data_IF_315751432529
#
_entry.id   IF_315751432529
#
_cell.length_a   1.000
_cell.length_b   1.000
_cell.length_c   1.000
_cell.angle_alpha   90.00
_cell.angle_beta   90.00
_cell.angle_gamma   90.00
#
_symmetry.space_group_name_H-M   'P 1'
#
loop_
_entity.id
_entity.type
_entity.pdbx_description
1 polymer ?
#
# COMPACT_ATOMS: atom_id res chain seq x y z
N UNK A 1 12.82 -14.74 -40.14
CA UNK A 1 14.55 -15.17 -40.01
C UNK A 1 15.15 -16.44 -40.23
N UNK A 2 14.61 -17.44 -40.65
CA UNK A 2 15.20 -18.58 -41.10
C UNK A 2 15.15 -18.40 -42.96
N UNK A 3 14.01 -17.73 -43.21
CA UNK A 3 13.51 -17.40 -45.38
C UNK A 3 14.84 -16.21 -45.14
N UNK A 4 15.60 -15.32 -44.34
CA UNK A 4 16.40 -14.08 -45.05
C UNK A 4 17.82 -14.83 -44.99
N UNK A 5 18.30 -15.43 -44.75
CA UNK A 5 19.23 -15.99 -44.63
C UNK A 5 20.17 -17.34 -45.19
N UNK A 6 18.95 -17.62 -46.23
CA UNK A 6 19.27 -18.46 -47.47
C UNK A 6 19.95 -17.58 -48.54
N UNK A 7 19.66 -16.38 -49.37
CA UNK A 7 20.19 -16.19 -50.37
C UNK A 7 21.00 -15.29 -50.29
N UNK A 8 22.32 -15.21 -49.07
CA UNK A 8 23.11 -14.38 -49.22
C UNK A 8 24.20 -15.11 -48.95
N UNK A 9 25.35 -15.50 -50.22
CA UNK A 9 26.93 -16.08 -50.52
C UNK A 9 27.35 -15.86 -49.02
N UNK A 10 28.30 -17.04 -48.59
CA UNK A 10 28.85 -17.40 -47.56
C UNK A 10 29.40 -15.87 -46.60
N UNK A 11 29.91 -15.16 -48.03
CA UNK A 11 30.88 -14.22 -46.92
C UNK A 11 29.45 -12.67 -46.39
N UNK A 12 28.41 -12.90 -47.39
CA UNK A 12 27.51 -12.18 -47.31
C UNK A 12 26.77 -12.10 -45.64
N UNK A 13 26.56 -13.25 -45.58
CA UNK A 13 26.14 -14.00 -44.01
C UNK A 13 27.36 -13.62 -42.57
N UNK A 14 28.29 -13.22 -42.27
CA UNK A 14 29.06 -13.16 -41.51
C UNK A 14 28.69 -11.34 -41.61
N UNK A 15 28.79 -11.34 -42.40
CA UNK A 15 28.28 -9.39 -42.41
C UNK A 15 27.20 -8.79 -42.11
N UNK A 16 25.74 -9.66 -42.89
CA UNK A 16 24.72 -9.43 -41.62
C UNK A 16 24.62 -9.87 -40.33
N UNK A 17 25.40 -11.14 -39.87
CA UNK A 17 25.19 -11.53 -38.59
C UNK A 17 25.82 -10.88 -37.58
N UNK A 18 27.08 -9.76 -37.87
CA UNK A 18 28.24 -9.06 -37.11
C UNK A 18 27.27 -7.55 -37.67
N UNK A 19 27.06 -7.42 -38.18
CA UNK A 19 25.85 -5.97 -38.14
C UNK A 19 24.59 -5.96 -37.07
N UNK A 20 23.69 -7.09 -37.35
CA UNK A 20 22.64 -7.31 -36.23
C UNK A 20 23.31 -7.84 -35.16
N UNK A 21 24.56 -8.39 -34.75
CA UNK A 21 25.14 -8.46 -33.47
C UNK A 21 25.52 -7.12 -32.64
N UNK A 22 26.62 -6.10 -33.44
CA UNK A 22 26.50 -4.44 -33.38
C UNK A 22 25.18 -3.68 -32.98
N UNK A 23 24.38 -4.10 -33.83
CA UNK A 23 22.69 -3.22 -33.86
C UNK A 23 22.26 -3.98 -32.45
N UNK A 24 22.46 -5.23 -32.05
CA UNK A 24 21.71 -5.58 -31.01
C UNK A 24 22.65 -5.21 -29.67
N UNK A 25 23.83 -5.00 -29.71
CA UNK A 25 24.58 -4.60 -28.64
C UNK A 25 24.87 -3.38 -28.33
N UNK A 26 24.81 -2.29 -29.50
CA UNK A 26 24.19 -0.57 -29.41
C UNK A 26 22.66 -0.55 -28.84
N UNK A 27 21.96 -1.22 -29.17
CA UNK A 27 20.28 -0.97 -28.43
C UNK A 27 20.62 -1.73 -26.60
N UNK A 28 21.15 -2.70 -26.74
CA UNK A 28 21.50 -3.26 -25.08
C UNK A 28 21.90 -2.61 -24.71
N UNK A 29 22.86 -2.05 -25.22
CA UNK A 29 24.08 -0.88 -24.23
C UNK A 29 23.08 0.39 -23.80
N UNK A 30 22.36 0.54 -24.91
CA UNK A 30 21.60 2.11 -24.48
C UNK A 30 20.37 2.02 -23.91
N UNK A 31 20.26 0.70 -23.51
CA UNK A 31 18.64 0.57 -22.72
C UNK A 31 19.45 0.19 -21.24
N UNK A 32 20.44 -0.35 -20.83
CA UNK A 32 21.05 -0.72 -20.28
C UNK A 32 21.79 0.84 -19.56
N UNK A 33 22.42 1.93 -20.11
CA UNK A 33 22.55 3.43 -19.60
C UNK A 33 21.33 3.80 -19.35
N UNK A 34 19.99 3.80 -20.49
CA UNK A 34 18.90 4.44 -19.57
C UNK A 34 18.09 4.08 -18.57
N UNK A 35 17.71 2.44 -18.33
CA UNK A 35 17.79 2.31 -16.98
C UNK A 35 18.80 2.61 -15.88
N UNK A 36 19.62 2.57 -15.93
CA UNK A 36 20.64 3.30 -14.56
C UNK A 36 20.81 4.35 -14.51
N UNK A 37 20.28 5.45 -15.86
CA UNK A 37 20.19 7.04 -15.39
C UNK A 37 18.87 7.15 -14.96
N UNK A 38 17.40 6.29 -15.44
CA UNK A 38 16.37 6.18 -14.67
C UNK A 38 16.13 6.03 -12.49
N UNK A 39 17.16 5.44 -12.63
CA UNK A 39 17.57 4.33 -11.31
C UNK A 39 17.50 5.66 -10.22
N UNK A 40 19.15 6.76 -10.67
CA UNK A 40 19.52 7.34 -10.38
C UNK A 40 18.64 8.82 -9.84
N UNK A 41 17.60 8.96 -11.34
CA UNK A 41 16.86 10.17 -10.64
C UNK A 41 16.20 9.77 -10.05
N UNK A 42 15.64 8.47 -9.80
CA UNK A 42 14.42 8.55 -8.34
C UNK A 42 15.04 8.36 -7.07
N UNK A 43 15.81 7.85 -7.36
CA UNK A 43 16.78 7.85 -5.99
C UNK A 43 17.23 9.35 -5.35
N UNK A 44 17.24 10.35 -6.35
CA UNK A 44 17.35 11.66 -5.94
C UNK A 44 16.39 11.96 -5.57
N UNK A 45 15.27 11.82 -6.33
CA UNK A 45 13.95 12.40 -5.85
C UNK A 45 13.22 12.22 -4.55
N UNK A 46 13.87 10.45 -4.25
CA UNK A 46 13.39 10.14 -3.19
C UNK A 46 14.52 10.78 -1.93
N UNK A 47 15.53 10.59 -2.16
CA UNK A 47 16.56 11.30 -0.92
C UNK A 47 16.30 12.76 -0.67
N UNK A 48 15.33 13.85 -1.55
CA UNK A 48 15.14 14.81 -1.40
C UNK A 48 13.94 14.95 -0.48
N UNK A 49 12.74 14.30 -1.13
CA UNK A 49 11.82 14.37 0.14
C UNK A 49 11.93 13.44 1.43
N UNK A 50 13.46 12.32 1.88
CA UNK A 50 13.15 12.74 3.26
C UNK A 50 13.26 13.58 3.95
N UNK A 51 14.13 14.61 3.33
CA UNK A 51 14.20 16.03 4.53
C UNK A 51 12.83 16.53 4.72
N UNK A 52 11.91 16.53 3.83
CA UNK A 52 11.10 17.89 3.70
C UNK A 52 9.84 16.87 3.90
N UNK A 53 9.34 15.65 3.67
CA UNK A 53 8.18 15.03 3.72
C UNK A 53 8.60 13.42 3.23
N UNK A 54 9.24 13.09 4.77
CA UNK A 54 9.72 11.52 4.45
C UNK A 54 8.72 10.68 4.06
N UNK A 55 7.82 10.49 4.45
CA UNK A 55 6.46 9.61 3.79
C UNK A 55 6.28 9.44 2.72
N UNK A 56 6.58 10.78 1.95
CA UNK A 56 6.41 10.79 0.15
C UNK A 56 7.93 10.27 -0.50
N UNK A 57 8.81 9.84 0.27
CA UNK A 57 10.28 9.15 0.26
C UNK A 57 9.55 7.48 -0.46
N UNK A 58 8.82 6.62 0.91
CA UNK A 58 8.62 5.36 0.77
C UNK A 58 8.15 5.09 -0.86
N UNK A 59 6.40 5.22 -1.32
CA UNK A 59 6.59 5.42 -2.83
C UNK A 59 7.48 5.57 -3.60
N UNK A 60 8.54 5.98 -3.93
CA UNK A 60 9.54 6.28 -4.97
C UNK A 60 10.39 5.17 -4.60
N UNK A 61 11.14 4.70 -3.47
CA UNK A 61 11.91 4.19 -3.25
C UNK A 61 11.44 2.78 -3.33
N UNK A 62 10.05 2.42 -3.29
CA UNK A 62 9.03 1.03 -3.22
C UNK A 62 9.37 0.91 -5.05
N UNK A 63 9.37 2.02 -5.86
CA UNK A 63 9.51 1.67 -7.19
C UNK A 63 10.58 2.02 -7.70
N UNK A 64 11.30 2.60 -6.96
CA UNK A 64 13.10 2.48 -7.44
C UNK A 64 13.30 1.09 -7.52
N UNK A 65 13.05 -0.26 -6.29
CA UNK A 65 13.41 -1.20 -5.56
C UNK A 65 12.51 -2.07 -6.99
N UNK A 66 11.64 -1.85 -7.52
CA UNK A 66 11.02 -2.90 -8.58
C UNK A 66 11.60 -2.83 -9.38
N UNK A 67 12.28 -1.86 -10.15
CA UNK A 67 13.47 -1.78 -11.45
C UNK A 67 14.64 -2.27 -10.94
N UNK A 68 14.72 -2.28 -12.18
CA UNK A 68 16.42 -2.86 -12.13
C UNK A 68 17.37 -1.71 -12.19
N UNK A 69 18.33 -1.90 -11.34
CA UNK A 69 19.47 -0.60 -10.86
C UNK A 69 20.49 -1.50 -10.59
N UNK A 70 21.31 -0.18 -10.03
CA UNK A 70 22.96 -0.77 -9.96
C UNK A 70 23.07 -1.61 -8.50
N UNK A 71 23.41 -2.98 -7.87
CA UNK A 71 23.50 -3.29 -7.15
C UNK A 71 23.69 -2.46 -5.76
N UNK A 72 24.90 -1.54 -6.00
CA UNK A 72 25.23 -0.66 -4.49
C UNK A 72 24.03 -0.02 -4.12
N UNK A 73 23.19 0.90 -5.31
CA UNK A 73 22.17 1.96 -5.34
C UNK A 73 21.26 1.30 -4.60
N UNK A 74 21.07 -0.34 -5.17
CA UNK A 74 19.86 -1.04 -4.61
C UNK A 74 19.71 -1.55 -2.58
N UNK A 75 21.16 -1.67 -2.89
CA UNK A 75 21.48 -2.24 -1.03
C UNK A 75 21.12 -0.52 -0.45
N UNK A 76 21.86 0.79 -0.86
CA UNK A 76 21.60 1.92 -0.53
C UNK A 76 19.78 2.21 -0.17
N UNK A 77 19.06 2.44 -1.48
CA UNK A 77 18.04 2.69 -1.33
C UNK A 77 17.03 1.25 -0.50
N UNK A 78 17.67 -0.07 -0.16
CA UNK A 78 16.82 -1.02 0.16
C UNK A 78 16.93 -0.66 1.98
N UNK A 79 18.21 -0.07 2.40
CA UNK A 79 18.56 0.38 3.55
C UNK A 79 17.56 1.44 4.33
N UNK A 80 17.80 2.15 3.58
CA UNK A 80 16.75 3.53 3.51
C UNK A 80 15.09 3.76 3.66
N UNK A 81 14.60 2.47 2.31
CA UNK A 81 13.57 2.24 2.80
C UNK A 81 13.10 1.67 4.25
N UNK A 82 13.61 0.57 4.90
CA UNK A 82 13.74 -0.34 5.73
C UNK A 82 13.28 0.67 6.88
N UNK A 83 14.28 1.88 7.14
CA UNK A 83 14.01 2.91 8.38
C UNK A 83 12.92 3.45 8.03
N UNK A 84 12.39 4.07 6.83
CA UNK A 84 11.06 4.65 6.88
C UNK A 84 10.18 4.16 7.14
N UNK A 85 10.31 2.36 6.55
CA UNK A 85 8.63 1.82 6.92
C UNK A 85 8.79 1.47 8.53
N UNK A 86 10.10 1.56 9.49
CA UNK A 86 10.53 1.36 10.76
C UNK A 86 9.60 2.74 11.25
N UNK A 87 9.91 3.92 10.85
CA UNK A 87 9.73 5.13 11.14
C UNK A 87 8.15 5.59 11.43
N UNK A 88 7.26 4.67 10.53
CA UNK A 88 6.40 4.78 10.27
C UNK A 88 5.60 3.79 10.42
N UNK A 89 5.84 2.80 11.06
CA UNK A 89 5.18 2.10 11.66
C UNK A 89 4.33 0.70 10.63
N UNK A 90 5.01 1.02 9.71
CA UNK A 90 4.21 -0.33 8.37
C UNK A 90 4.65 -1.42 8.87
N UNK A 91 4.34 -2.01 9.40
CA UNK A 91 4.88 -3.51 9.81
C UNK A 91 5.15 -4.35 9.16
N UNK A 92 3.64 -4.77 7.93
CA UNK A 92 3.53 -5.91 7.02
C UNK A 92 4.47 -5.54 5.74
N UNK A 93 5.33 -4.02 5.73
CA UNK A 93 6.21 -3.51 4.76
C UNK A 93 7.51 -3.82 5.37
N UNK A 94 7.58 -3.87 6.52
CA UNK A 94 8.92 -4.11 7.21
C UNK A 94 9.34 -5.63 7.02
N UNK A 95 8.32 -6.13 7.20
CA UNK A 95 8.56 -7.96 7.09
C UNK A 95 8.69 -8.30 6.13
N UNK A 96 7.98 -8.13 5.11
CA UNK A 96 8.11 -8.47 3.92
C UNK A 96 9.69 -7.98 2.91
N UNK A 97 9.75 -6.66 3.19
CA UNK A 97 11.14 -6.50 3.08
C UNK A 97 11.90 -6.90 3.58
N UNK A 98 12.36 -7.43 4.82
CA UNK A 98 13.16 -7.50 5.74
C UNK A 98 13.46 -9.24 5.12
N UNK A 99 12.34 -10.04 5.02
CA UNK A 99 12.57 -11.01 4.23
C UNK A 99 13.08 -11.36 2.86
N UNK A 100 13.00 -9.84 2.01
CA UNK A 100 13.26 -9.98 0.61
C UNK A 100 15.42 -9.65 0.55
N UNK A 101 15.51 -8.73 1.79
CA UNK A 101 16.84 -8.15 1.77
C UNK A 101 16.99 -7.99 2.78
N UNK A 102 17.17 -8.54 4.08
CA UNK A 102 17.92 -8.61 5.37
C UNK A 102 19.17 -9.23 5.26
N UNK A 103 19.72 -10.08 4.77
CA UNK A 103 20.90 -11.08 4.58
C UNK A 103 21.75 -9.72 3.92
N UNK A 104 21.05 -8.53 2.75
CA UNK A 104 22.69 -7.65 2.64
C UNK A 104 21.91 -6.58 3.31
N UNK A 105 21.08 -6.21 4.59
CA UNK A 105 20.96 -5.14 5.09
C UNK A 105 21.94 -5.08 6.16
N UNK A 106 22.46 -6.02 6.99
CA UNK A 106 23.02 -6.36 8.17
C UNK A 106 22.48 -5.26 9.42
N UNK A 107 20.81 -5.80 9.11
CA UNK A 107 20.31 -4.65 10.48
C UNK A 107 19.45 -5.90 10.96
N UNK A 108 20.38 -6.73 12.09
CA UNK A 108 19.49 -7.61 12.36
C UNK A 108 19.19 -7.23 14.15
N UNK A 109 20.14 -6.22 14.62
CA UNK A 109 19.73 -5.72 16.13
C UNK A 109 18.57 -4.56 16.09
N UNK A 110 18.71 -3.65 15.10
CA UNK A 110 16.92 -2.95 14.61
C UNK A 110 15.85 -3.88 13.98
N UNK A 111 16.22 -4.69 13.25
CA UNK A 111 15.11 -5.72 13.13
C UNK A 111 14.25 -6.45 14.33
N UNK A 112 15.60 -6.93 15.05
CA UNK A 112 14.71 -7.24 16.58
C UNK A 112 14.09 -6.03 17.47
N UNK A 113 14.68 -5.48 17.08
CA UNK A 113 13.75 -4.23 18.38
C UNK A 113 12.73 -3.44 17.80
N UNK A 114 12.32 -3.41 16.31
CA UNK A 114 11.59 -3.19 15.16
C UNK A 114 10.22 -4.66 15.45
N UNK A 115 10.89 -5.98 15.88
CA UNK A 115 10.05 -6.39 16.18
C UNK A 115 9.35 -6.73 17.52
N UNK A 116 10.26 -6.58 18.59
CA UNK A 116 9.41 -6.08 19.46
C UNK A 116 8.50 -4.74 20.18
N UNK A 117 8.73 -4.07 19.31
CA UNK A 117 7.60 -2.57 18.97
C UNK A 117 6.42 -3.20 18.15
N UNK A 118 6.64 -4.32 17.04
CA UNK A 118 5.45 -5.01 16.48
C UNK A 118 4.59 -5.98 18.04
N UNK A 119 4.92 -6.30 18.20
CA UNK A 119 5.11 -7.35 19.00
C UNK A 119 3.91 -6.38 19.90
N UNK A 120 4.50 -5.68 20.85
CA UNK A 120 3.45 -4.32 21.59
C UNK A 120 2.32 -4.02 20.58
N UNK A 121 2.53 -3.22 19.77
CA UNK A 121 1.81 -3.09 18.91
C UNK A 121 0.18 -3.47 18.64
N UNK A 122 0.64 -5.08 18.36
CA UNK A 122 -0.53 -6.26 18.28
C UNK A 122 -0.70 -6.72 19.15
N UNK A 123 0.03 -6.71 20.43
CA UNK A 123 0.00 -7.39 21.68
C UNK A 123 -0.35 -8.78 20.99
N UNK A 124 0.76 -9.34 20.74
CA UNK A 124 0.88 -10.39 20.24
C UNK A 124 2.11 -11.00 20.72
N UNK A 125 2.27 -12.69 21.28
CA UNK A 125 4.41 -12.56 21.70
C UNK A 125 4.92 -13.03 20.09
N UNK A 126 6.40 -13.16 20.96
CA UNK A 126 7.28 -14.00 20.07
C UNK A 126 6.83 -15.18 19.69
N UNK A 127 6.22 -16.01 20.37
CA UNK A 127 5.51 -17.54 19.82
C UNK A 127 4.66 -17.39 19.10
N UNK A 128 3.44 -16.61 19.29
CA UNK A 128 2.28 -16.46 18.54
C UNK A 128 3.18 -16.07 16.56
N UNK A 129 4.14 -15.01 16.60
CA UNK A 129 4.82 -14.31 15.25
C UNK A 129 5.40 -15.75 14.86
N UNK A 130 6.14 -15.98 15.60
CA UNK A 130 7.27 -17.43 14.93
C UNK A 130 6.40 -18.76 14.52
N UNK A 131 5.26 -18.89 14.73
CA UNK A 131 4.36 -20.14 14.20
C UNK A 131 3.06 -19.40 13.78
N UNK A 132 2.73 -18.65 13.33
CA UNK A 132 1.77 -17.96 12.42
C UNK A 132 2.58 -17.45 11.09
N UNK A 133 3.61 -16.59 11.36
CA UNK A 133 4.40 -15.59 10.54
C UNK A 133 4.54 -16.58 9.29
N UNK A 134 5.23 -17.67 9.35
CA UNK A 134 5.63 -18.41 8.39
C UNK A 134 4.27 -18.78 7.12
N UNK A 135 3.68 -19.06 7.84
CA UNK A 135 1.78 -19.80 7.62
C UNK A 135 1.44 -18.63 6.62
N UNK A 136 1.74 -17.16 6.92
CA UNK A 136 1.25 -16.04 6.18
C UNK A 136 2.24 -15.94 5.36
N UNK A 137 3.00 -16.11 4.86
CA UNK A 137 4.02 -15.77 3.57
C UNK A 137 3.72 -16.59 2.99
N UNK A 138 3.37 -18.07 2.76
CA UNK A 138 3.25 -18.86 2.38
C UNK A 138 1.48 -19.27 2.48
N UNK A 139 0.37 -18.79 2.36
CA UNK A 139 -1.07 -19.43 2.45
C UNK A 139 -1.51 -20.63 1.85
N UNK A 140 -0.72 -21.62 1.82
CA UNK A 140 -1.37 -22.64 1.03
C UNK A 140 -2.55 -23.30 1.98
N UNK A 141 -3.54 -24.34 1.30
CA UNK A 141 -4.46 -24.63 1.79
C UNK A 141 -3.82 -25.52 3.26
N UNK A 142 -2.92 -26.06 3.29
CA UNK A 142 -2.79 -27.08 4.64
C UNK A 142 -2.17 -25.68 5.41
N UNK A 143 -1.42 -25.10 4.89
CA UNK A 143 -0.66 -23.84 5.89
C UNK A 143 -2.26 -23.08 6.59
N UNK A 144 -2.85 -22.82 6.04
CA UNK A 144 -4.59 -22.05 6.26
C UNK A 144 -4.90 -22.77 7.50
N UNK A 145 -5.05 -23.83 7.27
CA UNK A 145 -6.18 -25.45 7.80
C UNK A 145 -5.25 -25.37 9.31
N UNK A 146 -3.63 -25.59 9.29
CA UNK A 146 -3.12 -24.68 10.71
C UNK A 146 -3.25 -23.67 11.19
N UNK A 147 -3.12 -22.44 10.32
CA UNK A 147 -3.13 -21.31 10.59
C UNK A 147 -4.42 -20.99 11.82
N UNK A 148 -5.85 -21.91 10.83
CA UNK A 148 -7.15 -21.82 11.48
C UNK A 148 -6.98 -22.48 13.18
N UNK A 149 -6.33 -23.49 13.10
CA UNK A 149 -6.06 -24.21 14.57
C UNK A 149 -5.63 -23.32 15.28
N UNK A 150 -4.51 -23.00 15.08
CA UNK A 150 -3.87 -21.72 16.20
C UNK A 150 -4.43 -20.60 16.35
N UNK A 151 -5.47 -20.03 15.16
CA UNK A 151 -6.00 -18.94 15.68
C UNK A 151 -7.42 -19.03 16.53
N UNK A 152 -8.10 -20.40 16.58
CA UNK A 152 -8.92 -21.01 17.03
C UNK A 152 -8.78 -21.14 18.98
N UNK A 153 -7.42 -22.14 19.04
CA UNK A 153 -7.02 -22.56 20.07
C UNK A 153 -6.50 -21.27 21.23
N UNK A 154 -5.93 -20.23 20.53
CA UNK A 154 -5.04 -18.70 21.21
C UNK A 154 -6.16 -17.95 21.42
N UNK A 155 -7.70 -17.82 20.53
CA UNK A 155 -8.62 -16.98 21.02
C UNK A 155 -8.26 -16.20 20.62
N UNK A 156 -7.56 -15.38 20.18
CA UNK A 156 -6.95 -13.78 20.21
C UNK A 156 -7.41 -13.11 18.95
N UNK A 157 -8.11 -12.15 19.19
CA UNK A 157 -8.69 -10.96 18.37
C UNK A 157 -7.22 -10.28 17.68
N UNK A 158 -6.53 -9.85 18.55
CA UNK A 158 -4.87 -9.66 18.32
C UNK A 158 -4.32 -10.38 17.46
N UNK A 159 -4.20 -11.32 17.37
CA UNK A 159 -3.10 -12.17 16.73
C UNK A 159 -4.68 -12.18 15.33
N UNK A 160 -5.64 -12.31 15.52
CA UNK A 160 -6.44 -12.32 14.20
C UNK A 160 -6.18 -11.14 13.34
N UNK A 161 -6.02 -9.99 14.23
CA UNK A 161 -6.02 -8.77 13.14
C UNK A 161 -4.42 -8.85 12.81
N UNK A 162 -3.58 -9.00 13.43
CA UNK A 162 -2.07 -9.50 12.79
C UNK A 162 -2.37 -9.91 11.40
N UNK A 163 -2.56 -11.71 11.19
CA UNK A 163 -2.87 -12.45 10.18
C UNK A 163 -3.86 -11.66 9.35
N UNK A 164 -4.29 -10.64 9.38
CA UNK A 164 -5.46 -10.20 8.43
C UNK A 164 -4.22 -8.85 7.84
N UNK A 165 -3.94 -8.30 9.17
CA UNK A 165 -3.08 -6.85 7.83
C UNK A 165 -2.00 -7.91 7.40
N UNK A 166 -0.79 -9.17 7.70
CA UNK A 166 -0.61 -9.37 6.75
C UNK A 166 -0.76 -9.78 5.37
N UNK A 167 -1.80 -10.75 5.56
CA UNK A 167 -2.77 -11.16 4.39
C UNK A 167 -3.55 -10.27 3.30
N UNK A 168 -3.32 -9.02 4.20
CA UNK A 168 -4.29 -8.03 3.27
C UNK A 168 -2.99 -6.93 2.27
N UNK A 169 -2.07 -6.97 3.33
CA UNK A 169 -0.79 -6.28 2.49
C UNK A 169 -0.25 -6.95 1.13
N UNK A 170 -0.22 -8.38 1.48
CA UNK A 170 0.29 -9.44 0.22
C UNK A 170 -1.17 -9.76 -1.00
N UNK A 171 -2.36 -9.13 -0.11
CA UNK A 171 -3.43 -9.12 -1.05
C UNK A 171 -3.62 -10.67 -1.47
N UNK A 172 -3.56 -11.61 -0.52
CA UNK A 172 -4.09 -13.00 -0.41
C UNK A 172 -5.43 -12.85 0.17
N UNK A 173 -6.33 -12.43 -0.13
CA UNK A 173 -7.91 -12.64 0.02
C UNK A 173 -8.55 -13.72 -0.13
N UNK A 174 -8.33 -14.78 -0.77
CA UNK A 174 -8.97 -15.83 -0.83
C UNK A 174 -8.39 -16.73 0.72
N UNK A 175 -7.39 -16.85 0.97
CA UNK A 175 -7.02 -17.08 2.40
C UNK A 175 -7.80 -15.98 3.29
N UNK A 176 -8.07 -15.20 3.53
CA UNK A 176 -8.62 -14.22 4.51
C UNK A 176 -10.00 -14.43 4.56
N UNK A 177 -10.41 -14.96 3.22
CA UNK A 177 -12.00 -14.80 2.97
C UNK A 177 -12.09 -16.84 3.67
N UNK A 178 -11.61 -17.84 3.55
CA UNK A 178 -10.98 -18.88 3.89
C UNK A 178 -11.17 -18.85 5.57
N UNK A 179 -9.92 -17.91 6.25
CA UNK A 179 -10.14 -18.02 7.47
C UNK A 179 -11.53 -17.30 8.19
N UNK A 180 -12.14 -16.57 7.91
CA UNK A 180 -13.45 -15.93 7.85
C UNK A 180 -14.34 -16.76 8.18
N UNK A 181 -14.56 -17.30 6.98
CA UNK A 181 -15.68 -18.68 6.86
C UNK A 181 -15.59 -19.74 8.03
N UNK A 182 -14.68 -20.12 8.36
CA UNK A 182 -14.40 -20.98 8.98
C UNK A 182 -13.67 -20.74 10.85
N UNK A 183 -13.95 -19.39 11.08
CA UNK A 183 -13.53 -18.65 12.23
C UNK A 183 -14.92 -18.73 13.04
N UNK A 184 -15.05 -18.98 14.47
CA UNK A 184 -16.05 -18.88 15.35
C UNK A 184 -16.40 -17.33 15.10
N UNK A 185 -17.35 -16.86 15.22
CA UNK A 185 -18.39 -15.33 15.54
C UNK A 185 -17.09 -15.00 16.01
N UNK A 186 -17.11 -15.40 17.81
CA UNK A 186 -16.97 -14.79 18.99
C UNK A 186 -15.24 -14.14 18.88
N UNK A 187 -14.71 -14.61 17.41
CA UNK A 187 -13.29 -14.09 16.95
C UNK A 187 -13.32 -13.17 16.56
N UNK A 188 -14.15 -13.14 15.19
CA UNK A 188 -14.50 -12.54 13.92
C UNK A 188 -15.18 -11.32 13.87
N UNK A 189 -14.66 -10.38 14.68
CA UNK A 189 -15.59 -8.99 14.80
C UNK A 189 -16.43 -8.53 13.28
N UNK A 190 -17.15 -8.16 13.64
CA UNK A 190 -18.01 -7.68 12.42
C UNK A 190 -17.69 -6.59 11.20
N UNK A 191 -16.59 -5.70 11.93
CA UNK A 191 -15.54 -5.03 10.93
C UNK A 191 -14.92 -5.64 10.43
N UNK A 192 -14.20 -6.38 10.84
CA UNK A 192 -13.14 -7.11 10.19
C UNK A 192 -14.03 -8.33 8.94
N UNK A 193 -15.11 -8.83 9.16
CA UNK A 193 -15.87 -9.77 7.65
C UNK A 193 -16.01 -8.25 6.62
N UNK A 194 -16.53 -7.36 7.32
CA UNK A 194 -17.01 -6.11 5.99
C UNK A 194 -15.60 -5.94 5.81
N UNK A 195 -14.76 -5.29 6.29
CA UNK A 195 -13.07 -5.01 5.87
C UNK A 195 -12.76 -5.98 4.53
N UNK A 196 -12.91 -7.25 4.76
CA UNK A 196 -12.77 -8.19 3.80
C UNK A 196 -13.48 -8.35 2.59
N UNK A 197 -15.28 -8.22 3.11
CA UNK A 197 -15.64 -7.84 1.71
C UNK A 197 -15.40 -6.73 1.41
N UNK A 198 -15.21 -5.46 1.58
CA UNK A 198 -14.55 -4.68 0.84
C UNK A 198 -13.49 -4.22 -0.04
N UNK A 199 -12.38 -5.09 0.38
CA UNK A 199 -11.02 -5.62 -0.33
C UNK A 199 -11.35 -6.41 -1.24
N UNK A 200 -12.58 -7.36 -1.39
CA UNK A 200 -12.89 -8.35 -2.44
C UNK A 200 -13.34 -7.87 -3.68
N UNK A 201 -14.31 -6.46 -3.91
CA UNK A 201 -14.99 -5.61 -4.49
C UNK A 201 -15.66 -6.79 -5.29
N UNK A 202 -16.77 -7.73 -4.58
CA UNK A 202 -17.36 -8.95 -5.70
C UNK A 202 -18.58 -7.76 -6.33
N UNK A 203 -19.41 -8.71 -6.75
CA UNK A 203 -20.59 -7.22 -7.27
C UNK A 203 -22.18 -7.37 -6.22
N UNK A 204 -21.45 -8.45 -5.42
CA UNK A 204 -22.50 -8.79 -4.08
C UNK A 204 -21.92 -7.87 -2.69
N UNK A 205 -21.39 -6.79 -2.79
CA UNK A 205 -20.55 -6.57 -1.56
C UNK A 205 -21.41 -5.41 -0.90
N UNK A 206 -21.60 -5.23 -1.87
CA UNK A 206 -23.04 -3.64 -1.53
C UNK A 206 -24.15 -4.31 -0.48
N UNK A 207 -24.71 -5.34 -1.14
CA UNK A 207 -25.57 -6.31 -0.53
C UNK A 207 -25.18 -6.88 0.48
N UNK A 208 -24.41 -7.66 0.86
CA UNK A 208 -24.36 -8.24 1.96
C UNK A 208 -23.25 -7.70 3.14
N UNK A 209 -23.12 -6.50 2.77
CA UNK A 209 -22.53 -5.03 3.92
C UNK A 209 -23.91 -4.77 4.11
N UNK A 210 -24.83 -4.02 3.47
CA UNK A 210 -26.18 -3.85 3.94
C UNK A 210 -27.34 -5.11 4.62
N UNK A 211 -27.07 -5.98 3.79
CA UNK A 211 -27.80 -7.13 5.31
C UNK A 211 -27.28 -6.87 6.34
N UNK A 212 -25.27 -7.29 6.29
CA UNK A 212 -25.13 -7.49 7.58
C UNK A 212 -25.19 -6.23 8.47
N UNK A 213 -25.23 -5.09 8.29
CA UNK A 213 -25.37 -3.62 9.01
C UNK A 213 -27.12 -4.03 9.51
N UNK A 214 -28.24 -4.76 8.71
CA UNK A 214 -29.78 -4.59 9.11
C UNK A 214 -29.22 -5.41 10.19
N UNK A 215 -29.10 -6.91 10.13
CA UNK A 215 -29.51 -8.04 10.78
C UNK A 215 -28.58 -8.28 12.07
N UNK A 216 -27.48 -7.27 11.80
CA UNK A 216 -26.62 -8.36 13.82
C UNK A 216 -26.57 -7.01 14.49
N UNK A 217 -26.63 -7.60 15.80
CA UNK A 217 -26.88 -6.61 16.78
C UNK A 217 -25.50 -6.02 17.03
N UNK A 218 -25.09 -4.90 16.78
CA UNK A 218 -23.86 -3.91 16.42
C UNK A 218 -24.18 -3.28 17.46
N UNK A 219 -22.88 -2.70 18.57
CA UNK A 219 -22.72 -1.66 19.13
C UNK A 219 -22.67 -0.56 18.64
N UNK A 220 -23.02 0.58 18.70
CA UNK A 220 -22.88 1.89 18.51
C UNK A 220 -21.45 2.39 17.40
N UNK A 221 -20.09 1.45 18.53
CA UNK A 221 -19.17 1.79 18.14
C UNK A 221 -18.67 0.49 16.73
N UNK A 222 -19.21 -0.62 16.55
CA UNK A 222 -18.80 -1.73 15.55
C UNK A 222 -19.82 -1.38 14.10
N UNK A 223 -21.25 -0.56 14.78
CA UNK A 223 -22.06 -0.01 13.34
C UNK A 223 -21.57 0.93 13.04
N UNK A 224 -20.68 2.42 13.73
CA UNK A 224 -19.98 3.11 13.00
C UNK A 224 -18.64 2.91 12.32
N UNK A 225 -18.02 1.53 12.46
CA UNK A 225 -16.63 0.95 12.20
C UNK A 225 -17.29 0.46 10.74
N UNK A 226 -18.37 -0.84 10.85
CA UNK A 226 -19.30 -1.02 9.45
C UNK A 226 -19.64 -0.30 8.38
N UNK A 227 -20.45 0.89 9.12
CA UNK A 227 -20.76 2.15 8.03
C UNK A 227 -19.58 2.97 7.42
N UNK A 228 -18.45 3.01 8.11
CA UNK A 228 -17.25 3.53 7.80
C UNK A 228 -16.47 2.61 6.61
N UNK A 229 -16.21 1.65 6.86
CA UNK A 229 -16.25 0.83 6.00
C UNK A 229 -16.68 0.44 4.36
N UNK A 230 -18.02 0.80 5.07
CA UNK A 230 -18.84 0.55 3.61
C UNK A 230 -18.62 2.01 2.54
N UNK A 231 -18.66 2.85 3.51
CA UNK A 231 -18.46 4.22 3.17
C UNK A 231 -17.29 4.33 2.11
N UNK A 232 -16.06 3.33 2.65
CA UNK A 232 -14.85 3.21 1.94
C UNK A 232 -14.83 2.27 0.46
N UNK A 233 -15.66 1.69 0.68
CA UNK A 233 -16.20 0.61 -0.81
C UNK A 233 -16.68 1.58 -1.47
N UNK A 234 -17.74 2.28 -1.39
CA UNK A 234 -18.42 2.93 -1.99
C UNK A 234 -17.49 4.55 -2.64
N UNK A 235 -16.29 4.81 -1.77
CA UNK A 235 -15.31 5.40 -2.54
C UNK A 235 -14.51 5.16 -3.05
N UNK A 236 -13.71 3.75 -3.16
CA UNK A 236 -13.12 2.92 -4.25
C UNK A 236 -14.37 2.67 -5.39
N UNK A 237 -15.20 2.61 -5.51
CA UNK A 237 -16.58 2.44 -6.49
C UNK A 237 -16.76 4.02 -7.13
N UNK A 238 -15.86 4.92 -6.93
CA UNK A 238 -16.18 6.30 -7.34
C UNK A 238 -17.35 7.14 -6.79
N UNK A 239 -18.55 6.42 -5.40
CA UNK A 239 -19.71 7.01 -5.52
C UNK A 239 -19.39 7.78 -4.46
N UNK A 240 -18.91 8.86 -5.00
CA UNK A 240 -18.54 10.39 -3.70
C UNK A 240 -19.03 10.84 -2.69
N UNK A 241 -20.61 10.93 -3.12
CA UNK A 241 -21.41 11.26 -2.31
C UNK A 241 -22.06 10.80 -1.23
N UNK A 242 -22.37 9.48 -2.03
CA UNK A 242 -22.94 8.18 -0.92
C UNK A 242 -22.06 7.95 0.06
N UNK A 243 -20.63 7.90 -0.56
CA UNK A 243 -19.31 8.12 0.29
C UNK A 243 -18.90 8.87 1.89
N UNK A 244 -19.64 10.23 1.41
CA UNK A 244 -19.26 11.34 2.59
C UNK A 244 -20.97 11.34 2.86
N UNK A 245 -21.86 11.07 2.68
CA UNK A 245 -23.23 11.00 3.19
C UNK A 245 -23.09 9.30 4.78
N UNK A 246 -22.51 8.23 3.93
CA UNK A 246 -22.29 7.09 5.04
C UNK A 246 -20.95 7.77 6.23
N UNK A 247 -19.88 8.58 5.78
CA UNK A 247 -19.08 8.74 6.58
C UNK A 247 -19.64 9.82 7.71
N UNK A 248 -20.47 10.62 6.88
CA UNK A 248 -21.04 11.32 8.39
C UNK A 248 -21.96 10.61 9.00
N UNK A 249 -22.72 9.63 8.80
CA UNK A 249 -23.38 8.38 9.60
C UNK A 249 -22.71 8.25 10.42
N UNK A 250 -21.34 7.39 10.21
CA UNK A 250 -20.53 6.31 10.89
C UNK A 250 -19.82 7.84 12.02
N UNK A 251 -19.41 9.00 11.29
CA UNK A 251 -18.94 9.97 12.40
C UNK A 251 -19.84 10.38 13.19
N UNK A 252 -21.36 10.48 13.41
CA UNK A 252 -22.19 10.69 14.80
C UNK A 252 -22.38 9.49 15.56
N UNK A 253 -22.07 8.38 14.94
CA UNK A 253 -22.06 7.07 15.74
C UNK A 253 -20.88 7.16 16.56
N UNK A 254 -19.66 7.61 16.65
CA UNK A 254 -18.07 7.32 17.20
C UNK A 254 -17.17 7.87 17.42
N UNK A 255 -17.18 8.60 15.43
CA UNK A 255 -15.90 9.05 15.36
C UNK A 255 -15.57 10.02 14.24
N UNK A 256 -16.05 11.00 14.70
CA UNK A 256 -16.62 12.44 13.78
C UNK A 256 -15.32 12.99 13.05
N UNK A 257 -14.17 12.75 13.64
CA UNK A 257 -12.58 13.13 13.49
C UNK A 257 -12.45 12.22 12.19
N UNK A 258 -12.21 11.09 12.35
CA UNK A 258 -11.97 9.93 10.84
C UNK A 258 -12.94 10.28 10.03
N UNK A 259 -14.27 10.39 10.37
CA UNK A 259 -15.23 11.20 9.24
C UNK A 259 -15.29 11.89 8.56
N UNK A 260 -14.71 13.23 9.28
CA UNK A 260 -14.86 14.58 8.42
C UNK A 260 -13.44 14.37 7.93
N UNK A 261 -12.33 13.78 7.87
CA UNK A 261 -11.21 13.36 7.52
C UNK A 261 -11.12 12.66 5.73
N UNK A 262 -12.19 11.39 6.07
CA UNK A 262 -12.04 10.90 4.85
C UNK A 262 -13.53 11.65 3.78
N UNK A 263 -13.99 12.03 4.34
CA UNK A 263 -15.15 13.08 3.83
C UNK A 263 -14.33 14.04 2.93
N UNK A 264 -13.57 15.26 3.57
CA UNK A 264 -12.52 15.80 3.44
C UNK A 264 -11.67 14.96 1.81
N UNK A 265 -11.49 13.80 1.73
CA UNK A 265 -10.02 13.34 0.95
C UNK A 265 -11.65 13.36 0.12
N UNK A 266 -12.94 12.02 -0.04
CA UNK A 266 -13.94 12.45 -0.97
C UNK A 266 -14.22 13.36 -1.74
N UNK A 267 -14.13 14.63 -0.95
CA UNK A 267 -14.19 15.91 -1.81
C UNK A 267 -13.04 16.07 -2.58
N UNK A 268 -11.38 16.02 -2.40
CA UNK A 268 -10.20 16.41 -2.99
C UNK A 268 -10.44 15.48 -4.43
N UNK A 269 -10.83 13.97 -4.36
CA UNK A 269 -11.25 12.66 -4.99
C UNK A 269 -12.49 13.49 -6.30
N UNK A 270 -13.21 14.66 -6.04
CA UNK A 270 -14.44 15.23 -6.81
C UNK A 270 -13.42 16.70 -7.72
N UNK A 271 -12.42 16.65 -6.86
CA UNK A 271 -11.52 18.09 -7.60
C UNK A 271 -12.26 19.16 -7.16
N UNK A 272 -13.15 19.06 -5.79
CA UNK A 272 -13.68 19.88 -4.81
C UNK A 272 -13.01 20.38 -3.50
N UNK A 273 -11.35 21.23 -4.00
CA UNK A 273 -10.52 21.58 -3.07
C UNK A 273 -10.92 22.11 -1.73
N UNK A 274 -11.80 23.26 -2.32
CA UNK A 274 -12.26 24.04 -1.25
C UNK A 274 -13.39 23.91 -0.23
N UNK A 275 -14.07 23.22 -0.73
CA UNK A 275 -14.78 22.12 -0.19
C UNK A 275 -14.60 20.62 1.07
N UNK A 276 -13.50 20.43 0.64
CA UNK A 276 -12.83 19.58 1.52
C UNK A 276 -11.72 20.22 2.70
N UNK A 277 -11.20 21.36 2.31
CA UNK A 277 -10.23 22.14 2.95
C UNK A 277 -11.83 23.53 3.98
N UNK A 278 -12.93 23.46 3.58
CA UNK A 278 -14.04 23.77 4.80
C UNK A 278 -14.04 22.73 5.61
N UNK A 279 -14.47 21.51 5.61
CA UNK A 279 -14.48 20.71 7.01
C UNK A 279 -13.97 20.62 8.14
N UNK A 280 -13.45 22.04 8.47
CA UNK A 280 -12.73 22.57 9.74
C UNK A 280 -11.34 21.95 9.95
N UNK A 281 -11.00 21.93 11.15
CA UNK A 281 -9.62 21.65 11.66
C UNK A 281 -8.88 20.72 11.58
N UNK A 282 -8.79 19.75 10.89
CA UNK A 282 -8.49 18.18 10.96
C UNK A 282 -7.38 17.84 11.74
N UNK A 283 -7.46 17.26 12.47
CA UNK A 283 -6.26 16.28 12.56
C UNK A 283 -5.34 15.31 11.83
N UNK A 284 -4.38 15.77 11.59
CA UNK A 284 -3.48 14.71 10.24
C UNK A 284 -2.85 14.07 11.13
N UNK A 285 -3.05 12.82 10.32
CA UNK A 285 -2.42 11.57 11.39
C UNK A 285 -0.82 11.90 9.48
N UNK A 286 0.90 12.14 10.41
CA UNK A 286 1.52 11.93 9.51
C UNK A 286 2.35 10.93 8.88
N UNK A 287 1.42 9.87 9.55
CA UNK A 287 2.49 8.04 9.44
C UNK A 287 1.05 7.94 8.40
N UNK A 288 0.31 9.00 7.38
CA UNK A 288 -0.63 8.24 6.17
C UNK A 288 -0.19 9.39 4.81
N UNK A 289 -0.06 8.70 4.08
CA UNK A 289 0.22 9.19 2.57
C UNK A 289 -0.86 10.40 2.06
N UNK A 290 -1.88 9.46 2.12
CA UNK A 290 -3.16 10.47 2.28
C UNK A 290 -3.43 11.91 3.46
N UNK A 291 -3.23 11.31 4.59
CA UNK A 291 -3.41 12.54 5.68
C UNK A 291 -2.72 13.62 5.17
N UNK A 292 -1.41 12.99 4.89
CA UNK A 292 -0.05 14.36 4.96
C UNK A 292 -0.51 15.20 3.73
N UNK A 293 -1.08 14.64 2.61
CA UNK A 293 -1.10 15.34 1.22
C UNK A 293 -2.23 15.83 1.08
N UNK A 294 -3.49 15.55 2.15
CA UNK A 294 -4.70 16.73 2.46
C UNK A 294 -4.19 17.79 2.94
N UNK A 295 -3.54 17.32 4.23
CA UNK A 295 -2.93 18.79 4.86
C UNK A 295 -2.18 19.58 3.71
N UNK A 296 -1.51 19.35 3.09
CA UNK A 296 -0.40 20.22 2.38
C UNK A 296 -1.14 20.88 1.24
N UNK A 297 -2.16 19.74 0.73
CA UNK A 297 -3.67 21.14 -0.27
C UNK A 297 -4.14 21.79 0.66
N UNK A 298 -4.91 21.52 2.20
CA UNK A 298 -5.24 22.28 2.48
C UNK A 298 -4.85 23.49 2.99
N UNK A 299 -3.80 23.65 3.65
CA UNK A 299 -2.58 24.43 4.42
C UNK A 299 -2.02 25.12 3.03
N UNK A 300 -1.67 24.83 2.33
CA UNK A 300 -0.51 25.69 0.68
C UNK A 300 0.76 25.47 0.99
N UNK A 301 1.21 24.97 2.30
CA UNK A 301 2.40 24.95 2.73
C UNK A 301 3.53 24.20 2.21
N UNK A 302 3.58 24.29 0.80
CA UNK A 302 4.23 23.32 0.18
C UNK A 302 5.67 24.61 -0.08
N UNK A 303 7.12 23.54 0.29
CA UNK A 303 8.41 24.26 -0.05
C UNK A 303 8.57 24.06 -1.54
N UNK A 304 8.80 24.78 -2.41
CA UNK A 304 9.15 24.96 -3.74
C UNK A 304 9.81 24.08 -4.37
N UNK A 305 11.20 23.74 -3.12
CA UNK A 305 11.81 22.88 -3.59
C UNK A 305 11.72 21.86 -3.89
N UNK A 306 10.51 21.21 -3.06
CA UNK A 306 9.96 19.79 -2.65
C UNK A 306 8.99 19.57 -3.95
N UNK A 307 7.94 20.42 -4.46
CA UNK A 307 7.14 20.30 -5.36
C UNK A 307 7.18 19.92 -6.69
N UNK A 308 8.46 19.10 -7.14
CA UNK A 308 9.32 18.47 -7.95
C UNK A 308 9.04 16.97 -7.71
N UNK A 309 9.32 17.16 -6.71
CA UNK A 309 9.32 15.45 -6.12
C UNK A 309 8.17 15.48 -5.17
N UNK A 310 7.38 16.07 -4.84
CA UNK A 310 6.26 15.57 -4.45
C UNK A 310 5.06 15.05 -5.40
N UNK A 311 4.97 15.59 -6.74
CA UNK A 311 4.49 15.59 -7.65
C UNK A 311 4.86 13.99 -8.39
N UNK A 312 5.96 13.52 -8.21
CA UNK A 312 6.59 12.05 -8.94
C UNK A 312 5.60 11.24 -7.42
N UNK A 313 5.90 11.42 -6.01
CA UNK A 313 5.75 10.30 -5.02
C UNK A 313 4.28 10.29 -5.14
N UNK A 314 3.55 11.51 -5.87
CA UNK A 314 1.69 11.26 -5.61
C UNK A 314 1.54 10.66 -6.83
N UNK A 315 1.75 11.02 -8.37
CA UNK A 315 2.08 10.11 -9.51
C UNK A 315 2.39 8.98 -9.31
N UNK A 316 3.15 8.36 -8.61
CA UNK A 316 3.20 6.84 -8.01
C UNK A 316 1.95 6.17 -7.12
N UNK A 317 1.38 6.90 -6.65
CA UNK A 317 0.78 6.53 -5.41
C UNK A 317 -0.71 6.87 -6.22
N UNK A 318 -1.23 8.07 -7.03
CA UNK A 318 -1.81 7.38 -7.87
C UNK A 318 -2.24 6.95 -9.05
N UNK A 319 -0.88 6.10 -9.42
CA UNK A 319 -0.93 4.85 -10.14
C UNK A 319 -1.29 3.74 -9.50
N UNK A 320 -0.30 3.51 -8.57
CA UNK A 320 0.01 2.26 -7.63
C UNK A 320 -1.63 2.01 -6.49
N UNK A 321 -2.37 3.35 -6.69
CA UNK A 321 -3.29 2.78 -5.99
C UNK A 321 -4.53 3.03 -6.54
N UNK A 322 -4.75 3.52 -7.95
CA UNK A 322 -5.78 3.46 -9.18
C UNK A 322 -6.77 4.92 -8.11
N UNK A 323 -6.27 5.93 -7.38
CA UNK A 323 -6.73 6.94 -6.91
C UNK A 323 -6.95 8.48 -7.28
N UNK A 324 -8.33 8.52 -7.57
CA UNK A 324 -8.83 9.68 -7.95
C UNK A 324 -8.24 10.81 -7.39
N UNK A 325 -8.10 10.56 -5.73
CA UNK A 325 -7.50 11.15 -4.90
C UNK A 325 -5.72 12.53 -5.19
N UNK A 326 -5.44 10.92 -5.19
CA UNK A 326 -3.64 11.34 -5.55
C UNK A 326 -3.82 12.34 -6.90
N UNK A 327 -4.34 11.83 -8.20
CA UNK A 327 -4.37 12.36 -9.25
C UNK A 327 -5.53 13.83 -9.53
N UNK A 328 -6.16 13.92 -8.38
CA UNK A 328 -6.38 15.82 -8.58
C UNK A 328 -5.51 16.28 -7.28
N UNK A 329 -4.76 15.63 -6.40
CA UNK A 329 -3.54 16.29 -5.64
C UNK A 329 -2.66 16.40 -6.65
N UNK A 330 -2.35 15.83 -7.66
CA UNK A 330 -1.25 16.66 -8.53
C UNK A 330 -2.28 17.75 -9.88
N UNK A 331 -3.28 17.55 -9.63
CA UNK A 331 -4.10 18.39 -10.74
C UNK A 331 -3.81 19.81 -10.05
N UNK A 332 -4.38 20.06 -8.78
CA UNK A 332 -4.37 21.11 -7.79
C UNK A 332 -2.69 21.85 -7.64
N UNK A 333 -2.31 21.15 -7.77
CA UNK A 333 -0.44 21.43 -7.36
C UNK A 333 -0.08 22.06 -9.11
N UNK A 334 -0.47 21.40 -10.41
CA UNK A 334 -0.13 21.87 -11.50
C UNK A 334 -1.19 23.38 -11.51
N UNK A 335 -2.18 23.77 -10.77
CA UNK A 335 -2.82 24.74 -10.88
C UNK A 335 -2.56 26.23 -10.04
N UNK A 336 -1.35 25.63 -9.28
CA UNK A 336 -0.52 26.55 -8.08
C UNK A 336 0.54 27.38 -9.55
#
# INVERSE_FOLDING_TARGET
MHALLLFLGSKNKYLAIFSLLTFLSYTFTNSLYAVKTDGINLYEHAYHLEKDYPIFAIPIYEQLLSGSIAKDLRRIASIRLYFLYSKYKKYPELLSHYSKYGTQLKLSKEHQNNLQEMFKAYQITSSDFYTTYPLLVDPSGENISTLLEILIERNSSKLLEFCYSILNYTSNYEALRTLLFYLPESLAKPSLKIAILVKTQDSQTADRITEYLDTEKLTAIERSDAIYLYAQYLKSMSYYNESIENFTISGNLANKERSLRESAKSYVSQGKIEKACSLGKLSYNFSSESDTTLKLICSGELRKESEKNLKIAWDILASRDQSDFYENAVKWLYAK
#
